data_IF_600072643577
#
_entry.id   IF_600072643577
#
_cell.length_a   1.000
_cell.length_b   1.000
_cell.length_c   1.000
_cell.angle_alpha   90.00
_cell.angle_beta   90.00
_cell.angle_gamma   90.00
#
_symmetry.space_group_name_H-M   'P 1'
#
loop_
_entity.id
_entity.type
_entity.pdbx_description
1 polymer ?
#
# COMPACT_ATOMS: atom_id res chain seq x y z
N UNK A 1 -13.11 -1.96 25.84
CA UNK A 1 -12.54 -0.92 24.86
C UNK A 1 -12.18 0.54 25.52
N UNK A 2 -10.87 0.66 24.82
CA UNK A 2 -10.04 2.10 25.30
C UNK A 2 -11.04 3.18 24.77
N UNK A 3 -11.25 4.66 25.46
CA UNK A 3 -11.94 5.38 24.69
C UNK A 3 -11.15 5.95 24.32
N UNK A 4 -12.06 6.21 22.76
CA UNK A 4 -10.52 6.65 21.68
C UNK A 4 -10.06 8.51 21.87
N UNK A 5 -10.32 8.98 23.32
CA UNK A 5 -10.28 10.39 23.74
C UNK A 5 -9.03 10.03 24.62
N UNK A 6 -9.06 8.66 25.20
CA UNK A 6 -7.89 8.69 26.24
C UNK A 6 -6.53 8.55 25.62
N UNK A 7 -6.09 9.27 24.98
CA UNK A 7 -4.57 8.93 24.12
C UNK A 7 -3.65 9.10 24.81
N UNK A 8 -2.50 8.06 24.67
CA UNK A 8 -1.34 7.97 25.68
C UNK A 8 -1.00 9.78 25.42
N UNK A 9 -0.67 10.65 26.45
CA UNK A 9 -0.18 11.91 26.22
C UNK A 9 1.00 11.64 24.85
N UNK A 10 0.90 12.33 23.93
CA UNK A 10 1.48 12.55 22.92
C UNK A 10 2.96 13.03 23.04
N UNK A 11 3.34 13.38 24.06
CA UNK A 11 4.82 13.23 24.56
C UNK A 11 5.45 11.46 24.44
N UNK A 12 5.19 10.57 24.52
CA UNK A 12 5.50 9.05 24.41
C UNK A 12 5.86 8.72 23.46
N UNK A 13 4.86 8.70 22.61
CA UNK A 13 4.98 7.92 21.14
C UNK A 13 4.80 8.62 20.22
N UNK A 14 6.41 8.32 19.07
CA UNK A 14 6.06 9.13 18.12
C UNK A 14 7.06 8.43 16.70
N UNK A 15 6.39 9.07 15.81
CA UNK A 15 6.83 7.82 14.57
C UNK A 15 8.49 7.38 14.57
N UNK A 16 9.56 8.06 15.57
CA UNK A 16 10.88 7.67 15.36
C UNK A 16 10.98 6.69 16.69
N UNK A 17 9.78 6.71 17.72
CA UNK A 17 10.10 5.53 18.64
C UNK A 17 9.35 4.32 18.18
N UNK A 18 8.16 4.46 17.57
CA UNK A 18 7.35 3.54 17.21
C UNK A 18 7.94 2.22 16.97
N UNK A 19 8.97 1.54 16.11
CA UNK A 19 10.13 0.78 15.77
C UNK A 19 10.58 0.04 16.64
N UNK A 20 11.84 1.09 17.69
CA UNK A 20 12.12 0.86 18.98
C UNK A 20 11.51 -0.09 20.31
N UNK A 21 9.90 1.00 20.22
CA UNK A 21 8.92 0.55 21.27
C UNK A 21 7.93 -1.14 20.68
N UNK A 22 8.41 -1.40 19.72
CA UNK A 22 7.41 -2.34 18.70
C UNK A 22 8.62 -3.72 19.30
N UNK A 23 9.91 -3.29 19.03
CA UNK A 23 10.88 -4.55 19.46
C UNK A 23 10.57 -4.52 20.78
N UNK A 24 10.70 -4.08 21.83
CA UNK A 24 10.51 -3.96 23.12
C UNK A 24 9.04 -4.77 23.31
N UNK A 25 7.89 -4.25 22.86
CA UNK A 25 6.97 -5.47 23.27
C UNK A 25 7.07 -6.41 22.65
N UNK A 26 7.46 -6.78 21.36
CA UNK A 26 7.87 -8.24 20.60
C UNK A 26 8.49 -8.90 21.80
N UNK A 27 9.64 -8.27 22.44
CA UNK A 27 10.96 -9.22 23.14
C UNK A 27 10.21 -9.66 24.30
N UNK A 28 9.46 -8.27 24.98
CA UNK A 28 9.19 -8.87 26.26
C UNK A 28 7.72 -9.72 26.25
N UNK A 29 7.26 -9.79 25.38
CA UNK A 29 5.83 -9.86 24.90
C UNK A 29 4.23 -9.41 25.29
N UNK A 30 4.64 -7.92 25.41
CA UNK A 30 3.82 -6.81 25.75
C UNK A 30 2.86 -6.43 25.18
N UNK A 31 1.28 -7.03 25.04
CA UNK A 31 0.22 -7.01 24.10
C UNK A 31 -0.12 -5.47 24.25
N UNK A 32 0.11 -4.72 25.39
CA UNK A 32 -0.31 -3.01 25.81
C UNK A 32 0.09 -2.18 24.79
N UNK A 33 1.61 -2.64 24.69
CA UNK A 33 2.70 -1.49 23.91
C UNK A 33 2.32 -1.93 22.30
N UNK A 34 1.85 -3.31 21.90
CA UNK A 34 1.87 -3.17 20.06
C UNK A 34 0.51 -2.77 20.10
N UNK A 35 -0.53 -2.76 20.81
CA UNK A 35 -1.96 -2.25 20.96
C UNK A 35 -1.55 -0.87 20.93
N UNK A 36 -0.94 -0.38 21.43
CA UNK A 36 -0.55 1.65 21.59
C UNK A 36 0.41 1.80 20.21
N UNK A 37 1.29 1.26 19.71
CA UNK A 37 1.75 1.22 18.85
C UNK A 37 1.13 1.44 17.40
N UNK A 38 0.11 0.32 17.64
CA UNK A 38 -0.54 0.16 15.79
C UNK A 38 -1.79 1.18 16.63
N UNK A 39 -2.57 1.53 17.20
CA UNK A 39 -3.33 2.86 17.65
C UNK A 39 -2.53 3.71 17.00
N UNK A 40 -1.17 4.11 17.44
CA UNK A 40 -0.90 5.55 17.27
C UNK A 40 -0.75 5.10 15.67
N UNK A 41 -0.01 4.14 14.92
CA UNK A 41 -0.20 4.32 13.26
C UNK A 41 -1.74 4.45 12.96
N UNK A 42 -2.90 4.04 13.45
CA UNK A 42 -4.09 4.00 12.88
C UNK A 42 -4.85 5.34 13.36
N UNK A 43 -4.16 6.03 14.07
CA UNK A 43 -4.75 7.36 14.20
C UNK A 43 -3.84 8.41 13.32
N UNK A 44 -2.93 7.81 12.95
CA UNK A 44 -1.71 9.40 12.23
C UNK A 44 -1.56 8.53 10.62
N UNK A 45 -2.77 8.04 10.40
CA UNK A 45 -3.14 7.59 8.62
C UNK A 45 -2.35 8.47 7.86
N UNK A 46 -2.49 9.75 7.71
CA UNK A 46 -2.13 11.18 6.99
C UNK A 46 -1.48 11.27 6.57
N UNK A 47 0.11 10.67 7.91
CA UNK A 47 1.33 10.53 7.66
C UNK A 47 2.24 9.97 6.92
N UNK A 48 1.67 9.05 6.70
CA UNK A 48 1.99 7.51 6.27
C UNK A 48 1.80 8.04 4.57
N UNK A 49 3.07 8.15 3.54
CA UNK A 49 3.03 8.49 2.60
C UNK A 49 4.23 7.41 1.59
N UNK A 50 4.23 7.05 0.39
CA UNK A 50 5.15 6.32 -0.64
C UNK A 50 6.39 7.30 -0.72
N UNK A 51 6.38 8.67 -0.66
CA UNK A 51 7.57 9.38 -0.67
C UNK A 51 8.89 8.96 0.51
N UNK A 52 7.88 8.86 1.67
CA UNK A 52 8.87 8.60 2.87
C UNK A 52 10.10 7.74 2.31
N UNK A 53 11.52 7.85 3.35
CA UNK A 53 12.59 6.61 2.91
C UNK A 53 12.23 5.16 3.72
N UNK A 54 12.53 4.22 3.17
CA UNK A 54 13.00 2.88 3.86
C UNK A 54 12.96 2.70 4.91
N UNK A 55 13.78 3.73 5.79
CA UNK A 55 14.16 4.35 7.15
C UNK A 55 13.29 4.60 7.72
N UNK A 56 11.73 5.32 7.43
CA UNK A 56 10.92 5.82 7.92
C UNK A 56 9.37 4.91 8.02
N UNK A 57 9.22 4.81 9.29
CA UNK A 57 8.01 4.49 9.49
C UNK A 57 6.80 4.99 9.20
N UNK A 58 6.53 6.09 8.66
CA UNK A 58 5.94 6.67 7.62
C UNK A 58 5.91 6.15 6.19
N UNK A 59 7.02 5.44 5.68
CA UNK A 59 6.63 4.79 4.23
C UNK A 59 6.05 3.74 4.53
N UNK A 60 4.56 3.67 3.89
CA UNK A 60 3.96 2.77 3.84
C UNK A 60 4.16 1.37 4.04
N UNK A 61 5.67 0.49 3.20
CA UNK A 61 6.50 -0.27 3.12
C UNK A 61 6.70 -1.03 4.42
N UNK A 62 7.03 0.30 5.25
CA UNK A 62 7.93 0.00 6.74
C UNK A 62 6.73 -0.09 7.63
N UNK A 63 5.79 1.43 7.57
CA UNK A 63 4.40 0.85 8.42
C UNK A 63 3.85 -0.78 8.39
N UNK A 64 3.66 -0.94 7.37
CA UNK A 64 2.86 -2.45 6.84
C UNK A 64 4.20 -3.72 7.27
N UNK A 65 5.09 -3.34 7.46
CA UNK A 65 6.18 -4.68 8.02
C UNK A 65 6.18 -4.72 9.34
N UNK A 66 5.93 -3.31 10.21
CA UNK A 66 5.93 -3.14 11.52
C UNK A 66 4.59 -3.91 11.91
N UNK A 67 3.47 -3.68 11.18
CA UNK A 67 2.26 -4.42 11.19
C UNK A 67 2.38 -5.90 11.27
N UNK A 68 2.69 -6.38 9.99
CA UNK A 68 2.98 -7.76 10.04
C UNK A 68 3.79 -8.47 10.60
N UNK A 69 4.97 -8.06 11.65
CA UNK A 69 5.62 -8.21 12.93
C UNK A 69 4.85 -8.13 14.44
N UNK A 70 4.35 -7.32 14.53
CA UNK A 70 3.16 -6.92 15.62
C UNK A 70 2.34 -7.76 15.40
N UNK A 71 1.72 -8.26 14.61
CA UNK A 71 0.01 -8.23 14.13
C UNK A 71 0.05 -9.69 13.88
N UNK A 72 0.89 -10.85 14.30
CA UNK A 72 0.59 -12.39 14.33
C UNK A 72 -0.35 -12.92 15.72
N UNK A 73 -1.11 -11.77 16.57
CA UNK A 73 -2.24 -11.90 17.18
C UNK A 73 -3.57 -11.40 16.86
N UNK A 74 -4.59 -11.94 17.06
CA UNK A 74 -5.76 -11.73 16.57
C UNK A 74 -6.46 -11.19 17.49
N UNK A 75 -5.89 -10.93 18.30
CA UNK A 75 -6.17 -9.59 19.57
C UNK A 75 -6.03 -8.24 18.58
N UNK A 76 -5.24 -7.90 17.78
CA UNK A 76 -5.10 -6.95 16.97
C UNK A 76 -5.70 -6.77 16.30
N UNK A 77 -6.68 -7.48 15.65
CA UNK A 77 -7.40 -7.16 14.21
C UNK A 77 -8.63 -5.90 14.10
N UNK A 78 -8.72 -5.47 14.81
CA UNK A 78 -9.85 -4.15 15.18
C UNK A 78 -8.70 -2.93 14.75
N UNK A 79 -7.87 -3.09 15.00
CA UNK A 79 -6.71 -2.12 14.90
C UNK A 79 -5.95 -2.19 13.76
N UNK A 80 -5.45 -3.36 13.17
CA UNK A 80 -4.99 -3.89 11.96
C UNK A 80 -5.51 -3.28 10.43
N UNK A 81 -6.85 -3.74 10.60
CA UNK A 81 -7.63 -3.27 9.56
C UNK A 81 -7.66 -2.15 9.42
N UNK A 82 -7.67 -0.81 10.09
CA UNK A 82 -7.56 0.51 9.41
C UNK A 82 -6.25 0.50 8.57
N UNK A 83 -4.85 0.54 9.72
CA UNK A 83 -3.66 0.59 8.56
C UNK A 83 -3.26 0.02 7.84
N UNK A 84 -3.98 -1.45 7.84
CA UNK A 84 -4.01 -2.14 6.41
C UNK A 84 -4.69 -1.21 5.03
N UNK A 85 -5.69 -1.13 5.37
CA UNK A 85 -6.69 -0.05 4.24
C UNK A 85 -6.04 1.08 4.00
N UNK A 86 -4.91 1.46 4.52
CA UNK A 86 -4.37 2.92 4.46
C UNK A 86 -2.90 2.27 3.66
N UNK A 87 -2.26 1.35 3.89
CA UNK A 87 -1.40 0.24 3.64
C UNK A 87 -1.91 0.21 1.80
N UNK A 88 -3.16 -0.56 1.88
CA UNK A 88 -3.22 -1.04 0.76
C UNK A 88 -4.13 -0.09 -0.06
N UNK A 89 -4.25 1.18 0.34
CA UNK A 89 -4.52 2.31 -0.35
C UNK A 89 -3.15 3.00 -0.82
N UNK A 90 -2.66 3.13 0.03
CA UNK A 90 -0.86 3.60 -0.78
C UNK A 90 -0.30 3.03 -1.96
N UNK A 91 -0.86 1.85 -1.88
CA UNK A 91 -0.48 0.62 -2.40
C UNK A 91 -1.33 0.44 -4.03
N UNK A 92 -1.74 0.78 -3.57
CA UNK A 92 -3.53 0.96 -5.35
C UNK A 92 -2.92 1.67 -6.16
N UNK A 93 -2.63 1.13 -7.18
CA UNK A 93 -1.92 1.85 -8.34
C UNK A 93 -3.12 3.41 -8.85
N UNK A 94 -3.18 4.23 -8.89
CA UNK A 94 -4.01 4.74 -9.58
C UNK A 94 -4.43 4.70 -11.08
N UNK A 95 -6.04 5.00 -10.83
CA UNK A 95 -6.18 4.69 -12.41
C UNK A 95 -6.20 5.75 -13.36
N UNK A 96 -5.40 5.44 -14.72
CA UNK A 96 -4.96 6.34 -15.65
C UNK A 96 -3.41 6.06 -16.37
N UNK A 97 -2.94 5.72 -17.34
CA UNK A 97 -1.62 5.26 -17.79
C UNK A 97 -0.91 6.01 -17.34
N UNK A 98 -0.75 7.46 -17.16
CA UNK A 98 0.53 8.60 -16.85
C UNK A 98 0.45 8.16 -15.05
N UNK A 99 -0.46 8.26 -14.46
CA UNK A 99 -0.35 8.72 -12.94
C UNK A 99 0.17 6.89 -12.75
N UNK A 100 -0.40 5.64 -13.27
CA UNK A 100 -0.07 4.40 -13.18
C UNK A 100 1.39 3.98 -13.71
N UNK A 101 2.12 4.62 -14.57
CA UNK A 101 3.26 4.71 -14.94
C UNK A 101 4.39 5.36 -13.77
N UNK A 102 4.06 6.50 -13.45
CA UNK A 102 4.40 7.19 -12.28
C UNK A 102 4.58 6.64 -11.05
N UNK A 103 3.56 6.06 -10.79
CA UNK A 103 3.26 5.25 -9.79
C UNK A 103 4.75 4.18 -9.64
N UNK A 104 4.15 3.05 -10.98
CA UNK A 104 5.18 2.52 -10.96
C UNK A 104 6.35 2.56 -11.35
N UNK A 105 6.93 3.58 -11.43
CA UNK A 105 8.50 4.33 -11.18
C UNK A 105 8.91 4.15 -9.86
N UNK A 106 8.24 4.81 -8.87
CA UNK A 106 8.28 5.05 -8.01
C UNK A 106 9.07 3.50 -6.96
N UNK A 107 7.43 2.67 -7.52
CA UNK A 107 7.49 1.62 -6.89
C UNK A 107 8.69 0.21 -7.13
N UNK A 108 9.04 0.68 -8.38
CA UNK A 108 10.22 -0.23 -9.13
C UNK A 108 11.45 0.66 -8.17
N UNK A 109 12.06 1.91 -7.97
CA UNK A 109 12.53 2.41 -7.89
C UNK A 109 12.87 2.26 -5.87
N UNK A 110 11.91 1.78 -5.40
CA UNK A 110 11.99 1.22 -4.29
C UNK A 110 12.44 -0.24 -3.73
N UNK A 111 11.75 -0.70 -4.64
CA UNK A 111 12.36 -2.22 -4.90
C UNK A 111 13.77 -2.76 -5.50
N UNK A 112 14.41 -1.65 -6.14
CA UNK A 112 15.67 -1.83 -7.24
C UNK A 112 16.75 -1.59 -5.69
N UNK A 113 16.04 -0.73 -4.37
CA UNK A 113 17.02 -0.18 -3.27
C UNK A 113 17.55 -1.48 -3.15
N UNK A 114 18.80 -1.83 -2.38
CA UNK A 114 19.52 -2.93 -1.60
C UNK A 114 19.02 -2.99 -0.08
N UNK A 115 18.24 -1.51 0.15
CA UNK A 115 17.54 -2.13 1.62
C UNK A 115 16.15 -2.42 1.84
N UNK A 116 15.81 -2.31 0.42
CA UNK A 116 14.19 -3.37 0.43
C UNK A 116 14.10 -4.56 1.48
N UNK A 117 14.95 -5.42 0.71
CA UNK A 117 15.13 -6.64 0.77
C UNK A 117 15.59 -7.19 1.96
N UNK A 118 16.00 -5.67 3.04
CA UNK A 118 16.89 -6.00 4.35
C UNK A 118 15.35 -5.32 5.25
N UNK A 119 14.23 -4.25 5.20
CA UNK A 119 13.46 -3.71 5.96
C UNK A 119 12.23 -4.22 5.56
N UNK A 120 12.37 -4.72 4.21
CA UNK A 120 10.53 -4.81 4.45
C UNK A 120 10.43 -6.70 4.34
N UNK A 121 9.58 -6.71 5.28
CA UNK A 121 9.20 -8.16 5.49
C UNK A 121 8.73 -8.64 4.51
N UNK A 122 9.40 -10.20 4.27
CA UNK A 122 8.30 -11.26 3.36
C UNK A 122 7.06 -11.11 2.39
N UNK A 123 6.13 -10.85 3.83
CA UNK A 123 4.40 -10.86 3.38
C UNK A 123 4.43 -9.50 2.39
N UNK A 124 4.90 -8.32 3.61
CA UNK A 124 4.84 -6.98 2.30
C UNK A 124 5.62 -7.40 0.91
N UNK A 125 7.04 -7.70 0.90
CA UNK A 125 7.47 -7.82 -0.51
C UNK A 125 6.64 -9.03 -1.28
N UNK A 126 5.81 -9.98 -0.46
CA UNK A 126 5.10 -10.98 -1.70
C UNK A 126 3.67 -9.48 -2.44
N UNK A 127 3.25 -9.02 -1.50
CA UNK A 127 2.22 -8.10 -1.37
C UNK A 127 2.72 -6.91 -2.96
N UNK A 128 3.30 -6.50 -2.90
CA UNK A 128 4.13 -5.21 -3.81
C UNK A 128 4.60 -6.08 -5.04
N UNK A 129 4.77 -7.65 -5.28
CA UNK A 129 5.01 -8.29 -6.56
C UNK A 129 3.71 -8.88 -6.72
N UNK A 130 2.83 -9.27 -6.45
CA UNK A 130 1.29 -9.46 -6.51
C UNK A 130 0.88 -8.17 -7.42
N UNK A 131 0.83 -7.04 -6.61
CA UNK A 131 0.33 -5.79 -7.11
C UNK A 131 1.25 -5.30 -8.16
N UNK A 132 2.59 -5.47 -8.68
CA UNK A 132 3.07 -5.00 -9.61
C UNK A 132 2.89 -5.82 -10.84
N UNK A 133 2.61 -6.94 -10.70
CA UNK A 133 1.95 -8.02 -11.56
C UNK A 133 0.62 -8.04 -11.92
N UNK A 134 -0.42 -7.47 -11.23
CA UNK A 134 -1.71 -6.88 -11.56
C UNK A 134 -1.72 -6.05 -12.36
N UNK A 135 -1.04 -5.33 -11.81
CA UNK A 135 -0.98 -3.92 -13.05
C UNK A 135 -0.82 -4.37 -13.92
N UNK A 136 0.47 -4.83 -14.36
CA UNK A 136 0.93 -5.61 -15.51
C UNK A 136 -0.32 -5.80 -16.66
N UNK A 137 -1.36 -7.09 -15.93
CA UNK A 137 -1.75 -7.50 -16.42
C UNK A 137 -3.13 -6.68 -16.95
N UNK A 138 -3.46 -5.87 -15.75
CA UNK A 138 -4.36 -4.59 -16.51
C UNK A 138 -3.84 -3.39 -17.71
N UNK A 139 -2.62 -3.64 -17.98
CA UNK A 139 -2.15 -2.49 -18.73
C UNK A 139 -2.12 -3.65 -20.03
N UNK A 140 -1.62 -4.86 -20.07
CA UNK A 140 -2.01 -6.05 -21.14
C UNK A 140 -3.28 -5.96 -21.77
N UNK A 141 -4.32 -6.15 -20.71
CA UNK A 141 -5.70 -6.19 -21.04
C UNK A 141 -5.94 -4.95 -21.82
N UNK A 142 -5.76 -3.74 -21.03
CA UNK A 142 -5.90 -2.34 -21.81
C UNK A 142 -5.04 -2.08 -23.14
N UNK A 143 -4.14 -2.50 -23.68
CA UNK A 143 -3.55 -2.53 -25.00
C UNK A 143 -4.51 -3.50 -26.10
N UNK A 144 -4.74 -4.66 -25.50
CA UNK A 144 -5.44 -5.41 -26.15
C UNK A 144 -7.37 -5.32 -26.55
N UNK A 145 -7.93 -4.43 -25.95
CA UNK A 145 -8.91 -3.50 -26.01
C UNK A 145 -8.87 -2.30 -27.24
N UNK A 146 -7.85 -1.95 -26.60
CA UNK A 146 -7.11 -0.45 -28.14
C UNK A 146 -7.31 -1.11 -29.08
N UNK A 147 -6.45 -2.35 -29.31
CA UNK A 147 -6.13 -3.25 -30.61
C UNK A 147 -6.94 -3.61 -31.10
N UNK A 148 -8.38 -4.00 -30.38
CA UNK A 148 -9.69 -4.56 -31.32
C UNK A 148 -10.84 -3.13 -31.76
N UNK A 149 -10.71 -2.62 -31.07
CA UNK A 149 -11.42 -0.96 -31.40
C UNK A 149 -11.10 -0.65 -33.01
N UNK A 150 -9.25 -0.39 -32.88
CA UNK A 150 -8.79 0.20 -33.81
C UNK A 150 -9.18 -0.67 -35.26
N UNK A 151 -9.17 -2.31 -35.20
CA UNK A 151 -9.20 -3.26 -36.05
C UNK A 151 -11.05 -2.94 -36.51
N UNK A 152 -11.99 -3.16 -35.38
CA UNK A 152 -13.04 -2.58 -36.00
C UNK A 152 -13.38 -1.63 -36.30
N UNK A 153 -12.86 -0.28 -36.08
CA UNK A 153 -13.19 1.38 -36.74
C UNK A 153 -12.32 0.38 -38.01
N UNK A 154 -11.57 -0.24 -38.57
CA UNK A 154 -10.65 0.09 -39.76
C UNK A 154 -11.86 -0.98 -41.04
N UNK A 155 -12.76 -1.69 -40.28
CA UNK A 155 -13.07 -3.27 -40.69
C UNK A 155 -15.22 -2.40 -41.00
N UNK A 156 -14.94 -1.19 -39.83
CA UNK A 156 -16.19 -0.83 -40.73
C UNK A 156 -16.94 -0.60 -41.87
N UNK A 157 -18.06 -1.14 -42.45
CA UNK A 157 -18.21 -1.05 -43.90
C UNK A 157 -18.74 0.23 -44.06
N UNK A 158 -18.67 1.40 -44.87
CA UNK A 158 -18.85 2.49 -45.01
C UNK A 158 -20.30 2.32 -45.32
N UNK A 159 -21.17 3.24 -44.33
CA UNK A 159 -22.05 3.33 -44.82
C UNK A 159 -23.03 3.98 -45.99
N UNK A 160 -23.65 2.56 -47.12
CA UNK A 160 -23.74 3.27 -48.34
C UNK A 160 -24.82 4.23 -48.13
N UNK A 161 -24.88 5.63 -48.32
CA UNK A 161 -26.05 6.33 -48.44
C UNK A 161 -26.96 5.64 -48.81
N UNK A 162 -27.75 5.75 -47.71
CA UNK A 162 -29.06 5.35 -48.49
C UNK A 162 -30.23 6.62 -49.07
N UNK A 163 -29.30 7.12 -50.13
CA UNK A 163 -30.18 8.38 -51.07
C UNK A 163 -30.25 7.41 -52.30
N UNK A 164 -31.42 6.66 -52.54
CA UNK A 164 -32.40 6.46 -53.61
C UNK A 164 -33.16 5.59 -53.26
N UNK A 165 -34.49 6.84 -53.19
CA UNK A 165 -36.04 6.75 -53.51
C UNK A 165 -36.88 7.57 -52.51
#
# INVERSE_FOLDING_TARGET
MLDPKSQPSAAVLNWYHLEPVLRLADKYDITVLRVLCVSYMACNQADIKLEESLTSPKNPLIAATLMEQCCAQPELDPYVKPVNAVVNAALTAPTGSTAQRAFMGKLRALVTSPLYMKLVSPGVQARVMSMLVSVMDSVMAAASVEARQDYQQQHSPPLACAECC
#
